data_IF_720682015007
#
_entry.id   IF_720682015007
#
_cell.length_a   1.000
_cell.length_b   1.000
_cell.length_c   1.000
_cell.angle_alpha   90.00
_cell.angle_beta   90.00
_cell.angle_gamma   90.00
#
_symmetry.space_group_name_H-M   'P 1'
#
loop_
_entity.id
_entity.type
_entity.pdbx_description
1 polymer ?
#
# COMPACT_ATOMS: atom_id res chain seq x y z
N UNK A 1 0.98 20.77 -7.56
CA UNK A 1 1.32 19.31 -7.86
C UNK A 1 1.30 18.19 -7.20
N UNK A 2 0.13 17.26 -6.70
CA UNK A 2 -0.36 16.46 -5.39
C UNK A 2 0.10 15.14 -5.77
N UNK A 3 0.69 14.44 -5.35
CA UNK A 3 1.21 13.25 -5.21
C UNK A 3 2.13 12.87 -4.65
N UNK A 4 2.43 11.69 -4.29
CA UNK A 4 3.59 10.93 -3.01
C UNK A 4 3.17 10.82 -1.52
N UNK A 5 2.02 10.83 -1.49
CA UNK A 5 0.92 11.07 -0.35
C UNK A 5 2.30 9.73 0.74
N UNK A 6 2.67 8.75 0.12
CA UNK A 6 3.52 7.67 1.06
C UNK A 6 4.40 8.25 1.72
N UNK A 7 5.15 9.46 1.26
CA UNK A 7 6.49 9.58 1.97
C UNK A 7 6.04 11.26 2.10
N UNK A 8 5.23 12.15 1.60
CA UNK A 8 4.76 13.31 2.27
C UNK A 8 3.42 13.44 3.48
N UNK A 9 2.71 12.48 3.52
CA UNK A 9 1.78 12.97 4.67
C UNK A 9 2.72 13.17 5.99
N UNK A 10 2.56 13.76 6.65
CA UNK A 10 2.50 13.68 8.63
C UNK A 10 1.95 13.20 8.98
N UNK A 11 0.57 12.36 9.11
CA UNK A 11 -0.27 11.51 10.23
C UNK A 11 -0.35 10.55 9.23
N UNK A 12 -1.13 9.42 10.06
CA UNK A 12 -1.66 8.14 9.80
C UNK A 12 -2.36 8.00 9.29
N UNK A 13 -3.29 9.27 9.16
CA UNK A 13 -4.76 8.98 8.78
C UNK A 13 -4.89 9.31 7.05
N UNK A 14 -6.39 9.27 6.53
CA UNK A 14 -6.76 10.12 5.87
C UNK A 14 -6.54 9.26 4.42
N UNK A 15 -6.51 9.71 3.09
CA UNK A 15 -6.42 9.45 1.85
C UNK A 15 -5.90 10.81 0.84
N UNK A 16 -4.98 10.30 -0.09
CA UNK A 16 -3.93 11.67 -0.76
C UNK A 16 -4.97 11.33 -2.39
N UNK A 17 -4.75 12.38 -3.10
CA UNK A 17 -5.22 12.35 -4.61
C UNK A 17 -3.30 12.27 -5.13
N UNK A 18 -3.56 11.31 -5.94
CA UNK A 18 -2.68 10.39 -6.85
C UNK A 18 -2.82 10.30 -8.03
N UNK A 19 -2.17 10.55 -9.22
CA UNK A 19 -2.14 9.72 -10.68
C UNK A 19 -1.97 8.50 -9.93
N UNK A 20 -3.58 7.35 -10.83
CA UNK A 20 -3.44 6.18 -10.28
C UNK A 20 -1.97 5.49 -11.35
N UNK A 21 -1.41 5.56 -12.59
CA UNK A 21 -0.02 5.80 -12.88
C UNK A 21 1.06 6.03 -12.34
N UNK A 22 1.11 6.80 -11.48
CA UNK A 22 2.40 7.42 -10.92
C UNK A 22 2.39 7.33 -9.63
N UNK A 23 3.32 7.99 -8.81
CA UNK A 23 3.61 7.86 -7.58
C UNK A 23 4.38 7.11 -6.07
N UNK A 24 4.63 7.29 -5.25
CA UNK A 24 4.79 6.20 -4.35
C UNK A 24 4.26 5.15 -4.47
N UNK A 25 4.64 3.67 -4.37
CA UNK A 25 3.90 2.21 -4.61
C UNK A 25 4.15 2.07 -3.42
N UNK A 26 3.79 2.46 -2.06
CA UNK A 26 3.36 1.54 -0.75
C UNK A 26 2.09 1.02 -0.87
N UNK A 27 1.95 0.39 -0.38
CA UNK A 27 0.68 -0.53 -0.32
C UNK A 27 -1.01 0.53 -0.31
N UNK A 28 -2.04 0.84 -1.63
CA UNK A 28 -2.83 0.96 -1.14
C UNK A 28 -2.53 2.65 -1.11
N UNK A 29 -1.70 3.10 -1.36
CA UNK A 29 -0.85 4.42 -1.05
C UNK A 29 -0.51 4.97 0.33
N UNK A 30 -0.27 4.17 1.38
CA UNK A 30 -0.31 4.24 3.07
C UNK A 30 0.95 4.77 2.87
N UNK A 31 1.14 5.58 4.31
CA UNK A 31 2.74 6.35 4.55
C UNK A 31 3.76 5.00 4.96
N UNK A 32 5.08 5.05 4.13
CA UNK A 32 5.60 4.37 4.49
C UNK A 32 6.61 4.67 5.80
N UNK A 33 6.52 3.78 6.77
CA UNK A 33 6.91 4.00 8.07
C UNK A 33 7.59 2.78 8.90
N UNK A 34 8.29 3.17 9.95
CA UNK A 34 8.63 1.72 11.02
C UNK A 34 8.12 2.64 12.17
N UNK A 35 7.51 3.74 12.74
CA UNK A 35 6.98 4.52 13.74
C UNK A 35 5.84 3.51 14.09
N UNK A 36 5.39 2.75 14.74
CA UNK A 36 4.14 2.22 15.22
C UNK A 36 3.10 2.92 16.12
N UNK A 37 3.38 3.64 16.79
CA UNK A 37 3.12 4.46 17.47
C UNK A 37 1.16 4.61 16.91
N UNK A 38 0.12 4.44 17.69
CA UNK A 38 -0.73 4.66 17.39
C UNK A 38 -1.16 3.81 16.00
N UNK A 39 -0.65 3.56 15.52
CA UNK A 39 -0.95 2.11 14.21
C UNK A 39 -2.01 1.11 14.97
N UNK A 40 -3.19 1.00 13.94
CA UNK A 40 -3.79 0.03 13.70
C UNK A 40 -3.56 -1.01 13.51
N UNK A 41 -3.08 -0.88 11.85
CA UNK A 41 -2.19 -2.25 11.18
C UNK A 41 -1.20 -1.67 10.28
N UNK A 42 -0.46 -2.55 10.45
CA UNK A 42 0.94 -2.70 9.85
C UNK A 42 0.86 -3.82 8.57
N UNK A 43 1.45 -3.17 7.38
CA UNK A 43 1.42 -3.80 6.31
C UNK A 43 3.23 -3.97 5.97
N UNK A 44 3.35 -5.27 5.96
CA UNK A 44 4.83 -5.67 5.53
C UNK A 44 4.79 -6.83 4.66
N UNK A 45 5.78 -7.30 3.81
CA UNK A 45 5.93 -8.21 2.84
C UNK A 45 7.11 -9.23 3.31
N UNK A 46 7.06 -10.20 3.49
CA UNK A 46 8.01 -11.47 3.89
C UNK A 46 8.62 -11.80 1.88
N UNK A 47 9.41 -11.37 1.65
CA UNK A 47 9.95 -11.82 -0.44
C UNK A 47 10.79 -12.96 0.29
N UNK A 48 9.91 -14.17 0.41
CA UNK A 48 10.40 -16.00 0.09
C UNK A 48 9.74 -16.59 -0.66
N UNK A 49 10.98 -17.43 -1.35
CA UNK A 49 10.05 -18.52 -1.86
C UNK A 49 11.15 -20.18 -2.04
N UNK A 50 11.94 -19.61 -0.87
CA UNK A 50 12.82 -21.12 -0.71
C UNK A 50 12.32 -22.43 -0.51
N UNK A 51 11.25 -22.19 0.11
CA UNK A 51 10.23 -23.24 0.38
C UNK A 51 9.34 -24.04 -1.13
N UNK A 52 9.32 -22.90 -1.76
CA UNK A 52 8.47 -23.56 -3.10
C UNK A 52 9.20 -25.22 -4.14
N UNK A 53 8.00 -25.80 -4.42
CA UNK A 53 8.29 -26.91 -4.49
C UNK A 53 8.00 -27.12 -6.14
N UNK A 54 7.38 -26.19 -6.66
CA UNK A 54 7.25 -25.85 -8.14
C UNK A 54 8.30 -24.61 -9.13
N UNK A 55 7.00 -23.83 -9.39
CA UNK A 55 7.38 -22.40 -9.82
C UNK A 55 7.93 -21.34 -8.86
N UNK A 56 9.19 -20.96 -8.54
CA UNK A 56 9.95 -20.12 -7.94
C UNK A 56 9.09 -18.59 -8.46
N UNK A 57 9.14 -17.67 -7.84
CA UNK A 57 8.54 -16.37 -7.69
C UNK A 57 7.88 -15.61 -7.08
N UNK A 58 7.19 -15.97 -5.76
CA UNK A 58 6.61 -15.50 -4.92
C UNK A 58 6.90 -14.33 -4.03
N UNK A 59 8.63 -14.62 -4.01
CA UNK A 59 9.64 -13.42 -3.62
C UNK A 59 9.14 -12.10 -4.22
N UNK A 60 8.92 -11.99 -5.43
CA UNK A 60 8.35 -10.23 -6.13
C UNK A 60 6.90 -10.16 -5.54
N UNK A 61 6.21 -10.91 -4.59
CA UNK A 61 4.92 -10.69 -4.72
C UNK A 61 4.83 -9.81 -3.93
N UNK A 62 5.42 -9.58 -2.30
CA UNK A 62 5.39 -8.16 -2.02
C UNK A 62 4.97 -6.88 -2.96
N UNK A 63 6.07 -6.53 -4.16
CA UNK A 63 6.39 -5.72 -4.92
C UNK A 63 5.06 -6.06 -5.61
N UNK A 64 4.84 -6.77 -6.54
CA UNK A 64 3.61 -6.76 -7.25
C UNK A 64 2.58 -6.34 -6.73
N UNK A 65 2.06 -6.98 -5.40
CA UNK A 65 0.77 -6.53 -5.00
C UNK A 65 0.72 -4.88 -4.41
N UNK A 66 1.95 -4.27 -4.14
CA UNK A 66 1.87 -2.74 -3.79
C UNK A 66 1.15 -2.34 -5.29
N UNK A 67 2.40 -3.33 -6.03
CA UNK A 67 1.90 -2.29 -7.45
C UNK A 67 0.17 -2.32 -7.90
N UNK A 68 -0.30 -2.93 -7.57
CA UNK A 68 -1.22 -3.94 -8.52
C UNK A 68 -2.36 -3.10 -7.58
N UNK A 69 -2.08 -2.77 -5.92
CA UNK A 69 -2.90 -2.13 -5.24
C UNK A 69 -3.44 -0.21 -5.42
N UNK A 70 -3.00 0.51 -7.12
CA UNK A 70 -3.08 1.55 -7.09
C UNK A 70 -4.44 1.96 -7.40
N UNK A 71 -5.22 1.04 -7.73
CA UNK A 71 -6.82 1.58 -8.39
C UNK A 71 -7.45 1.27 -6.99
N UNK A 72 -7.66 0.23 -6.07
CA UNK A 72 -8.22 0.64 -4.69
C UNK A 72 -7.56 1.31 -3.91
N UNK A 73 -6.72 2.32 -4.17
CA UNK A 73 -6.66 3.62 -3.51
C UNK A 73 -7.08 4.99 -3.95
N UNK A 74 -7.67 5.07 -4.82
CA UNK A 74 -8.23 5.90 -5.32
C UNK A 74 -9.80 5.94 -5.03
N UNK A 75 -10.73 5.15 -4.80
CA UNK A 75 -11.85 4.94 -4.54
C UNK A 75 -12.53 4.49 -3.55
N UNK A 76 -13.34 4.52 -3.22
CA UNK A 76 -14.00 3.80 -1.58
C UNK A 76 -14.10 2.47 -2.10
N UNK A 77 -13.80 2.00 -1.10
CA UNK A 77 -14.09 0.03 -1.36
C UNK A 77 -15.17 -0.28 -1.81
N UNK A 78 -15.24 -1.37 -2.42
CA UNK A 78 -16.68 -1.87 -3.06
C UNK A 78 -17.19 -3.05 -1.98
N UNK A 79 -18.02 -3.28 -1.37
CA UNK A 79 -19.48 -2.93 -1.43
C UNK A 79 -19.20 -1.71 -0.06
N UNK A 80 -18.25 -1.39 0.74
CA UNK A 80 -18.04 -0.92 1.95
C UNK A 80 -18.18 0.46 2.07
N UNK A 81 -18.18 1.35 0.98
CA UNK A 81 -18.69 2.96 0.83
C UNK A 81 -18.02 3.52 1.68
N UNK A 82 -17.33 3.77 2.88
CA UNK A 82 -16.48 4.41 3.23
C UNK A 82 -14.98 4.08 2.77
N UNK A 83 -14.02 4.92 3.15
CA UNK A 83 -12.89 5.19 3.46
C UNK A 83 -12.32 4.87 4.66
N UNK A 84 -11.56 3.13 4.42
CA UNK A 84 -11.14 2.57 5.43
C UNK A 84 -9.86 3.26 6.53
N UNK A 85 -9.17 4.71 5.78
CA UNK A 85 -8.07 5.00 6.39
C UNK A 85 -8.43 6.51 7.12
N UNK A 86 -9.74 6.69 6.90
CA UNK A 86 -10.05 8.26 7.79
C UNK A 86 -10.49 7.52 9.35
#
# INVERSE_FOLDING_TARGET
MNGDGAFRREGLHGSSVENTYAGALSFMRRKYTRDLAGVDVAVSGIALDLATTFRPGARLGPAAVRAASVQLAELLPYPWGFNPFD
#
